data_IF_164649695758
#
_entry.id   IF_164649695758
#
_cell.length_a   1.000
_cell.length_b   1.000
_cell.length_c   1.000
_cell.angle_alpha   90.00
_cell.angle_beta   90.00
_cell.angle_gamma   90.00
#
_symmetry.space_group_name_H-M   'P 1'
#
loop_
_entity.id
_entity.type
_entity.pdbx_description
1 polymer ?
#
# COMPACT_ATOMS: atom_id res chain seq x y z
N UNK A 1 14.85 -37.01 -43.61
CA UNK A 1 15.27 -36.74 -42.50
C UNK A 1 14.99 -35.31 -41.81
N UNK A 2 14.44 -34.07 -42.95
CA UNK A 2 14.37 -32.86 -42.73
C UNK A 2 13.22 -31.73 -42.00
N UNK A 3 12.55 -32.70 -42.23
CA UNK A 3 10.90 -31.54 -41.39
C UNK A 3 11.24 -31.44 -39.53
N UNK A 4 12.40 -31.78 -39.40
CA UNK A 4 12.30 -31.62 -37.49
C UNK A 4 13.46 -29.89 -37.48
N UNK A 5 13.84 -29.69 -38.00
CA UNK A 5 14.67 -28.37 -37.79
C UNK A 5 13.86 -27.12 -38.66
N UNK A 6 13.12 -26.78 -39.46
CA UNK A 6 11.86 -26.08 -40.02
C UNK A 6 10.85 -26.07 -38.77
N UNK A 7 9.98 -26.44 -38.24
CA UNK A 7 9.37 -26.76 -36.99
C UNK A 7 9.92 -26.46 -35.81
N UNK A 8 11.31 -26.29 -35.56
CA UNK A 8 11.76 -25.62 -34.14
C UNK A 8 12.12 -24.09 -34.63
N UNK A 9 12.94 -23.71 -36.08
CA UNK A 9 12.67 -22.45 -36.17
C UNK A 9 11.62 -21.66 -36.26
N UNK A 10 10.31 -22.25 -36.77
CA UNK A 10 8.79 -21.61 -36.73
C UNK A 10 8.23 -21.43 -35.60
N UNK A 11 8.59 -22.79 -34.12
CA UNK A 11 8.10 -22.25 -32.70
C UNK A 11 8.96 -21.36 -31.77
N UNK A 12 10.31 -20.84 -32.44
CA UNK A 12 10.56 -20.08 -32.04
C UNK A 12 10.50 -18.47 -32.63
N UNK A 13 10.06 -18.35 -33.29
CA UNK A 13 9.90 -17.15 -33.86
C UNK A 13 8.54 -16.56 -33.31
N UNK A 14 7.42 -17.52 -33.10
CA UNK A 14 6.12 -17.28 -32.30
C UNK A 14 6.18 -16.92 -30.74
N UNK A 15 7.19 -17.60 -30.55
CA UNK A 15 7.74 -17.64 -29.20
C UNK A 15 8.12 -16.15 -28.41
N UNK A 16 9.54 -15.98 -29.85
CA UNK A 16 9.92 -14.16 -29.73
C UNK A 16 8.60 -13.40 -29.69
N UNK A 17 7.77 -12.94 -30.81
CA UNK A 17 6.99 -12.25 -30.85
C UNK A 17 5.64 -12.21 -29.58
N UNK A 18 5.42 -13.87 -29.10
CA UNK A 18 4.65 -13.70 -27.66
C UNK A 18 5.32 -12.36 -26.50
N UNK A 19 7.04 -13.10 -26.93
CA UNK A 19 7.90 -12.42 -25.09
C UNK A 19 7.84 -10.49 -25.68
N UNK A 20 8.16 -10.66 -26.59
CA UNK A 20 8.13 -8.89 -27.03
C UNK A 20 6.93 -8.36 -26.42
N UNK A 21 5.04 -8.75 -26.73
CA UNK A 21 4.15 -8.10 -27.03
C UNK A 21 3.82 -8.19 -25.48
N UNK A 22 4.48 -9.53 -24.73
CA UNK A 22 4.18 -9.55 -23.56
C UNK A 22 4.96 -8.74 -22.38
N UNK A 23 6.11 -8.06 -23.26
CA UNK A 23 6.71 -7.22 -22.18
C UNK A 23 6.03 -5.87 -22.38
N UNK A 24 5.68 -5.41 -23.60
CA UNK A 24 4.83 -4.01 -23.73
C UNK A 24 4.01 -4.06 -22.62
N UNK A 25 2.96 -5.21 -22.48
CA UNK A 25 1.98 -5.63 -21.87
C UNK A 25 1.75 -4.93 -20.60
N UNK A 26 3.18 -5.79 -19.72
CA UNK A 26 3.33 -5.87 -18.26
C UNK A 26 3.93 -4.51 -17.81
N UNK A 27 4.89 -3.85 -18.77
CA UNK A 27 5.11 -2.62 -18.83
C UNK A 27 3.79 -1.53 -18.76
N UNK A 28 3.24 -1.82 -19.67
CA UNK A 28 2.31 -1.00 -20.01
C UNK A 28 1.14 -1.03 -17.82
N UNK A 29 1.09 -2.13 -18.10
CA UNK A 29 0.30 -2.51 -16.95
C UNK A 29 1.00 -1.68 -14.62
N UNK A 30 2.44 -2.11 -15.13
CA UNK A 30 3.16 -1.41 -14.20
C UNK A 30 3.17 -0.05 -14.25
N UNK A 31 3.14 0.96 -15.06
CA UNK A 31 2.54 2.10 -14.76
C UNK A 31 1.43 2.30 -14.41
N UNK A 32 0.47 1.77 -14.93
CA UNK A 32 -1.00 2.03 -14.71
C UNK A 32 -1.15 1.99 -13.08
N UNK A 33 -0.91 0.79 -12.74
CA UNK A 33 -0.23 0.60 -11.21
C UNK A 33 -0.08 1.51 -10.41
N UNK A 34 0.92 1.82 -10.93
CA UNK A 34 2.05 2.46 -10.45
C UNK A 34 1.35 4.22 -10.51
N UNK A 35 1.03 4.68 -11.45
CA UNK A 35 0.45 6.10 -11.27
C UNK A 35 -1.04 5.85 -10.47
N UNK A 36 -2.03 4.56 -10.55
CA UNK A 36 -3.02 4.63 -9.33
C UNK A 36 -2.33 4.99 -8.05
N UNK A 37 -1.51 3.98 -7.69
CA UNK A 37 -1.00 3.91 -6.40
C UNK A 37 -0.40 4.99 -6.17
N UNK A 38 0.16 6.46 -6.86
CA UNK A 38 0.44 7.35 -6.62
C UNK A 38 -0.83 8.72 -6.37
N UNK A 39 -1.73 8.19 -7.31
CA UNK A 39 -3.04 9.51 -7.42
C UNK A 39 -3.57 9.09 -6.01
N UNK A 40 -3.84 7.48 -5.26
CA UNK A 40 -4.16 7.42 -3.99
C UNK A 40 -3.41 7.96 -2.81
N UNK A 41 -2.27 7.81 -2.55
CA UNK A 41 -1.34 8.42 -2.13
C UNK A 41 -1.07 10.40 -2.09
N UNK A 42 -1.50 10.32 -3.03
CA UNK A 42 -1.82 11.86 -2.89
C UNK A 42 -3.16 12.25 -2.56
N UNK A 43 -4.10 11.64 -2.95
CA UNK A 43 -5.55 11.90 -1.86
C UNK A 43 -5.48 11.92 -0.62
N UNK A 44 -4.54 10.63 -0.53
CA UNK A 44 -4.28 10.86 1.23
C UNK A 44 -3.65 11.84 1.87
N UNK A 45 -2.56 12.76 1.35
CA UNK A 45 -1.86 13.85 1.90
C UNK A 45 -2.81 14.75 1.45
N UNK A 46 -3.38 14.88 0.44
CA UNK A 46 -4.16 16.61 0.38
C UNK A 46 -5.71 15.98 1.42
N UNK A 47 -6.10 14.86 1.47
CA UNK A 47 -6.94 15.34 2.96
C UNK A 47 -6.40 15.77 4.09
N UNK A 48 -5.11 15.27 4.41
CA UNK A 48 -4.47 15.22 5.83
C UNK A 48 -3.87 17.16 5.58
N UNK A 49 -3.59 17.66 4.39
CA UNK A 49 -3.53 19.09 4.59
C UNK A 49 -4.32 19.77 4.30
N UNK A 50 -5.86 19.78 4.51
CA UNK A 50 -6.97 20.22 4.14
C UNK A 50 -6.92 20.50 3.07
N UNK A 51 -6.32 20.41 1.79
CA UNK A 51 -6.61 20.99 0.32
C UNK A 51 -8.47 20.31 0.13
N UNK A 52 -9.05 19.45 0.10
CA UNK A 52 -10.28 18.95 0.28
C UNK A 52 -11.07 19.94 0.78
N UNK A 53 -11.89 20.24 0.02
CA UNK A 53 -13.04 21.27 0.68
C UNK A 53 -13.82 19.83 1.20
N UNK A 54 -14.66 19.93 2.18
CA UNK A 54 -15.61 18.83 2.91
C UNK A 54 -17.07 19.27 2.78
N UNK A 55 -17.13 21.13 2.36
CA UNK A 55 -18.67 21.16 2.33
C UNK A 55 -19.04 20.95 1.39
N UNK A 56 -19.05 19.85 0.34
CA UNK A 56 -19.77 18.98 -0.91
C UNK A 56 -19.59 17.80 -0.39
N UNK A 57 -19.40 17.18 0.83
CA UNK A 57 -19.27 15.68 1.05
C UNK A 57 -20.38 15.24 0.77
N UNK A 58 -20.80 13.91 0.46
CA UNK A 58 -22.24 13.21 0.27
C UNK A 58 -22.43 12.65 1.75
N UNK A 59 -23.34 12.88 2.78
CA UNK A 59 -23.99 12.12 3.34
C UNK A 59 -23.11 10.67 4.02
N UNK A 60 -21.98 10.98 4.60
CA UNK A 60 -21.23 9.84 5.04
C UNK A 60 -22.02 8.62 4.88
N UNK A 61 -22.00 7.35 4.47
CA UNK A 61 -23.04 6.15 4.66
C UNK A 61 -21.93 5.78 6.19
N UNK A 62 -22.43 6.08 7.07
CA UNK A 62 -21.84 5.85 8.28
C UNK A 62 -20.94 4.93 8.30
N UNK A 63 -20.19 4.65 8.81
CA UNK A 63 -18.77 3.58 8.67
C UNK A 63 -19.42 2.33 8.99
N UNK A 64 -20.28 1.60 8.25
CA UNK A 64 -20.67 0.31 8.55
C UNK A 64 -20.33 -0.33 9.84
N UNK A 65 -21.64 0.01 10.47
CA UNK A 65 -22.13 0.27 12.17
C UNK A 65 -22.89 -1.56 11.68
N UNK A 66 -22.22 -2.29 11.30
CA UNK A 66 -22.40 -3.61 11.06
C UNK A 66 -21.79 -4.45 12.00
N UNK A 67 -21.94 -4.71 13.26
CA UNK A 67 -21.77 -5.21 14.01
C UNK A 67 -23.66 -5.69 13.68
N UNK A 68 -24.00 -6.67 13.27
CA UNK A 68 -24.98 -7.09 13.30
C UNK A 68 -25.50 -7.21 15.10
N UNK A 69 -26.71 -6.16 15.44
CA UNK A 69 -27.07 -6.40 16.49
C UNK A 69 -28.43 -7.36 16.87
N UNK A 70 -28.13 -8.22 15.94
CA UNK A 70 -29.32 -9.46 16.08
C UNK A 70 -28.38 -10.89 15.88
N UNK A 71 -27.56 -11.62 16.68
CA UNK A 71 -27.45 -12.45 17.59
C UNK A 71 -27.60 -12.27 18.95
N UNK A 72 -28.97 -11.70 19.75
CA UNK A 72 -29.48 -11.78 20.72
C UNK A 72 -30.89 -12.32 20.92
N UNK A 73 -31.00 -13.54 19.90
CA UNK A 73 -32.26 -14.36 20.64
C UNK A 73 -31.59 -15.67 20.55
N UNK A 74 -30.41 -16.33 20.96
CA UNK A 74 -30.12 -17.57 21.42
C UNK A 74 -31.38 -17.64 22.99
N UNK A 75 -32.08 -18.48 22.39
CA UNK A 75 -32.87 -19.21 24.02
C UNK A 75 -31.81 -19.66 25.01
N UNK A 76 -32.93 -19.47 26.25
CA UNK A 76 -31.65 -19.19 27.39
C UNK A 76 -30.45 -20.71 27.80
N UNK A 77 -29.25 -19.95 28.20
CA UNK A 77 -28.69 -21.33 28.84
C UNK A 77 -29.09 -21.96 29.39
N UNK A 78 -29.20 -23.93 29.26
CA UNK A 78 -28.97 -24.81 30.45
C UNK A 78 -28.66 -24.55 31.47
N UNK A 79 -28.58 -24.94 32.74
CA UNK A 79 -27.85 -24.85 34.15
C UNK A 79 -26.51 -25.10 33.68
N UNK A 80 -25.44 -24.37 33.90
CA UNK A 80 -24.20 -24.42 33.99
C UNK A 80 -23.23 -25.26 35.39
N UNK A 81 -23.87 -26.19 35.54
CA UNK A 81 -23.18 -27.05 36.82
C UNK A 81 -22.20 -28.24 36.57
N UNK A 82 -21.54 -27.94 35.56
CA UNK A 82 -20.39 -29.41 35.47
C UNK A 82 -18.92 -29.06 34.41
N UNK A 83 -18.72 -27.37 34.45
CA UNK A 83 -17.50 -27.11 33.94
C UNK A 83 -16.26 -26.69 34.41
N UNK A 84 -16.25 -26.40 36.07
CA UNK A 84 -15.33 -25.90 36.76
C UNK A 84 -13.97 -26.30 36.95
N UNK A 85 -13.68 -27.55 36.48
CA UNK A 85 -12.73 -28.68 37.09
C UNK A 85 -11.42 -28.17 35.98
N UNK A 86 -11.22 -27.75 34.85
CA UNK A 86 -9.82 -27.81 33.97
C UNK A 86 -8.82 -26.63 34.01
N UNK A 87 -9.23 -25.67 33.81
CA UNK A 87 -7.93 -24.12 33.69
C UNK A 87 -7.73 -23.87 34.82
N UNK A 88 -7.63 -24.00 36.13
CA UNK A 88 -7.00 -23.67 37.48
C UNK A 88 -5.11 -24.35 37.26
N UNK A 89 -4.88 -25.08 36.43
CA UNK A 89 -3.39 -25.73 36.98
C UNK A 89 -2.60 -25.11 35.60
N UNK A 90 -2.52 -24.16 35.21
CA UNK A 90 -1.14 -23.45 34.20
C UNK A 90 -0.51 -22.36 34.60
N UNK A 91 -1.34 -21.69 35.99
CA UNK A 91 -0.50 -20.78 36.61
C UNK A 91 0.19 -21.22 37.68
N UNK A 92 0.95 -21.86 38.00
CA UNK A 92 2.05 -22.15 38.56
C UNK A 92 3.51 -22.44 38.04
N UNK A 93 4.48 -21.93 38.38
CA UNK A 93 6.04 -22.37 37.91
C UNK A 93 6.74 -22.03 36.62
N UNK A 94 7.02 -20.60 37.09
CA UNK A 94 8.16 -20.24 36.18
C UNK A 94 7.56 -18.21 35.95
N UNK A 95 7.99 -17.44 36.30
CA UNK A 95 8.95 -17.09 36.43
C UNK A 95 9.45 -15.81 37.43
N UNK A 96 9.44 -16.11 39.17
CA UNK A 96 9.47 -14.96 39.50
C UNK A 96 11.10 -15.21 39.71
N UNK A 97 12.06 -14.36 38.66
CA UNK A 97 13.46 -14.07 39.35
C UNK A 97 13.61 -12.20 38.42
N UNK A 98 13.51 -11.44 39.47
CA UNK A 98 14.77 -10.57 40.06
C UNK A 98 14.26 -9.38 38.98
N UNK A 99 14.74 -8.63 39.44
CA UNK A 99 14.61 -7.70 40.78
C UNK A 99 14.53 -5.97 40.79
N UNK A 100 13.55 -5.33 41.24
CA UNK A 100 13.70 -3.57 41.52
C UNK A 100 15.28 -3.23 41.37
N UNK A 101 15.13 -1.81 40.71
CA UNK A 101 16.29 -0.70 40.93
C UNK A 101 15.35 0.29 40.79
N UNK A 102 14.72 0.90 41.55
CA UNK A 102 14.83 2.94 41.87
C UNK A 102 15.97 3.33 41.81
N UNK A 103 16.14 4.50 41.52
CA UNK A 103 16.91 5.49 41.65
C UNK A 103 16.25 6.68 41.26
N UNK A 104 15.09 7.79 42.45
CA UNK A 104 15.56 9.13 42.25
C UNK A 104 15.10 10.34 41.04
N UNK A 105 14.41 11.34 41.44
CA UNK A 105 14.21 12.15 40.81
C UNK A 105 15.11 13.72 41.00
N UNK A 106 15.95 14.42 40.15
CA UNK A 106 16.91 15.83 40.39
C UNK A 106 16.49 16.75 39.48
N UNK A 107 15.66 17.52 40.12
CA UNK A 107 15.51 18.52 40.62
C UNK A 107 16.50 20.03 39.55
N UNK A 108 16.02 21.31 39.40
CA UNK A 108 16.28 22.30 39.11
C UNK A 108 17.31 22.92 37.82
N UNK A 109 17.10 23.78 37.36
CA UNK A 109 17.79 25.48 37.52
C UNK A 109 17.53 25.96 35.97
N UNK A 110 16.56 27.39 36.10
CA UNK A 110 16.75 28.31 35.27
C UNK A 110 18.27 29.74 35.74
N UNK A 111 18.57 30.34 34.44
CA UNK A 111 18.51 31.53 34.17
C UNK A 111 18.16 32.39 33.26
N UNK A 112 17.72 33.15 32.79
CA UNK A 112 18.01 34.57 32.16
C UNK A 112 19.17 34.91 31.93
N UNK A 113 19.10 35.41 29.99
CA UNK A 113 20.17 36.56 30.07
C UNK A 113 19.60 37.01 29.02
N UNK A 114 19.07 38.76 29.17
CA UNK A 114 19.32 39.69 28.27
C UNK A 114 20.46 40.61 27.79
N UNK A 115 20.61 40.57 26.53
CA UNK A 115 21.50 41.60 26.38
C UNK A 115 20.73 41.80 24.75
N UNK A 116 20.11 42.79 24.75
CA UNK A 116 20.25 44.31 23.80
C UNK A 116 20.80 44.45 22.47
N UNK A 117 19.60 45.19 22.03
CA UNK A 117 20.04 45.89 20.49
C UNK A 117 20.77 47.02 20.25
N UNK A 118 20.97 46.75 19.18
CA UNK A 118 21.04 47.93 17.84
C UNK A 118 21.59 48.07 16.74
N UNK A 119 21.81 48.43 15.81
CA UNK A 119 21.04 48.32 14.32
C UNK A 119 21.71 47.97 12.81
N UNK A 120 21.20 47.32 12.40
CA UNK A 120 21.73 46.87 10.53
C UNK A 120 22.61 47.98 9.96
N UNK A 121 22.82 47.36 9.01
CA UNK A 121 22.75 47.66 7.62
C UNK A 121 22.12 47.33 6.50
N UNK A 122 20.96 47.85 5.47
CA UNK A 122 20.30 47.67 4.76
C UNK A 122 20.73 46.50 3.65
N UNK A 123 20.30 45.61 3.77
CA UNK A 123 20.03 44.16 2.25
C UNK A 123 18.98 43.89 2.14
N UNK A 124 18.02 44.55 2.18
CA UNK A 124 16.36 43.90 2.23
C UNK A 124 16.35 44.86 0.91
N UNK A 125 16.45 44.90 -0.54
CA UNK A 125 15.63 45.32 -1.53
C UNK A 125 15.86 43.85 -2.75
N UNK A 126 17.03 43.02 -2.84
CA UNK A 126 17.02 41.85 -3.79
C UNK A 126 16.39 40.47 -3.16
N UNK A 127 16.07 40.71 -2.02
CA UNK A 127 15.70 39.24 -1.24
C UNK A 127 14.37 39.24 -1.61
N UNK A 128 13.44 40.16 -1.59
CA UNK A 128 11.58 40.31 -1.63
C UNK A 128 11.22 39.64 -3.43
N UNK A 129 12.38 39.95 -4.49
CA UNK A 129 11.60 39.61 -6.06
C UNK A 129 11.76 38.39 -6.06
N UNK A 130 12.57 37.33 -5.39
CA UNK A 130 12.55 35.70 -5.36
C UNK A 130 11.65 35.27 -4.72
N UNK A 131 11.04 35.98 -3.56
CA UNK A 131 9.70 35.37 -2.83
C UNK A 131 8.53 34.89 -3.39
N UNK A 132 8.13 36.05 -4.29
CA UNK A 132 7.13 36.50 -4.98
C UNK A 132 6.57 35.36 -6.11
N UNK A 133 7.72 34.66 -6.73
CA UNK A 133 7.40 33.78 -7.82
C UNK A 133 6.97 32.40 -7.59
N UNK A 134 7.00 31.76 -6.50
CA UNK A 134 6.30 30.22 -6.01
C UNK A 134 4.87 30.54 -5.12
N UNK A 135 4.18 31.62 -5.03
CA UNK A 135 3.02 31.33 -4.80
C UNK A 135 1.95 30.38 -5.61
N UNK A 136 2.76 29.24 -6.12
CA UNK A 136 1.70 28.25 -6.80
C UNK A 136 0.06 28.14 -6.18
N UNK A 137 -1.21 28.58 -7.33
CA UNK A 137 -1.48 28.86 -6.46
C UNK A 137 -2.22 27.47 -6.12
N UNK A 138 -2.30 27.27 -5.11
CA UNK A 138 -2.95 26.19 -4.48
C UNK A 138 -4.24 25.96 -3.85
N UNK A 139 -4.94 27.23 -4.14
CA UNK A 139 -6.18 27.37 -4.19
C UNK A 139 -7.05 27.21 -5.43
N UNK A 140 -6.17 26.93 -6.85
CA UNK A 140 -6.97 26.38 -7.95
C UNK A 140 -7.12 24.91 -7.72
N UNK A 141 -6.21 23.91 -6.94
CA UNK A 141 -5.76 22.70 -6.53
C UNK A 141 -6.89 22.32 -5.62
N UNK A 142 -8.16 23.20 -5.28
CA UNK A 142 -8.75 22.90 -4.13
C UNK A 142 -9.43 21.53 -4.93
N UNK A 143 -9.48 20.14 -4.29
CA UNK A 143 -10.41 19.14 -4.70
C UNK A 143 -12.10 19.36 -4.11
N UNK A 144 -13.20 19.48 -4.66
CA UNK A 144 -13.93 19.21 -4.42
C UNK A 144 -14.50 17.79 -3.78
N UNK A 145 -14.79 17.33 -2.40
CA UNK A 145 -14.99 16.17 -1.83
C UNK A 145 -15.56 15.47 -3.08
N UNK A 146 -16.57 15.61 -3.50
CA UNK A 146 -17.50 14.47 -4.95
C UNK A 146 -16.42 14.05 -5.31
N UNK A 147 -15.36 14.78 -6.45
CA UNK A 147 -14.29 14.52 -7.08
C UNK A 147 -13.42 13.73 -6.42
N UNK A 148 -13.03 14.08 -5.39
CA UNK A 148 -12.13 13.01 -4.64
C UNK A 148 -12.69 11.24 -4.61
N UNK A 149 -13.80 11.64 -3.67
CA UNK A 149 -14.54 10.20 -3.90
C UNK A 149 -14.87 9.63 -4.70
N UNK A 150 -15.17 10.23 -6.42
CA UNK A 150 -15.66 9.64 -7.39
C UNK A 150 -13.92 9.04 -8.12
N UNK A 151 -12.90 9.85 -7.76
CA UNK A 151 -11.76 9.63 -7.95
C UNK A 151 -10.79 8.52 -7.70
N UNK A 152 -11.15 8.65 -6.01
CA UNK A 152 -10.83 7.29 -5.45
C UNK A 152 -11.58 5.96 -5.79
N UNK A 153 -12.86 5.32 -5.99
CA UNK A 153 -13.54 4.67 -6.32
C UNK A 153 -12.76 4.15 -8.12
N UNK A 154 -13.08 5.12 -8.91
CA UNK A 154 -11.99 5.02 -10.26
C UNK A 154 -10.80 4.35 -10.02
N UNK A 155 -10.07 5.16 -8.65
CA UNK A 155 -8.39 4.52 -8.90
C UNK A 155 -8.18 2.87 -8.70
N UNK A 156 -9.29 2.75 -7.22
CA UNK A 156 -9.32 1.40 -6.45
C UNK A 156 -9.87 0.56 -7.57
N UNK A 157 -11.15 0.95 -8.70
CA UNK A 157 -11.34 -0.25 -9.39
C UNK A 157 -9.90 -0.44 -10.44
N UNK A 158 -9.22 0.46 -10.75
CA UNK A 158 -8.54 0.47 -12.10
C UNK A 158 -7.24 -0.03 -11.19
N UNK A 159 -6.87 0.45 -10.23
CA UNK A 159 -5.99 -0.75 -8.95
C UNK A 159 -5.70 -2.37 -9.39
N UNK A 160 -6.91 -2.42 -8.55
CA UNK A 160 -7.38 -3.64 -8.55
C UNK A 160 -7.28 -4.73 -9.92
N UNK A 161 -8.35 -4.05 -10.74
CA UNK A 161 -8.11 -4.58 -11.92
C UNK A 161 -6.72 -5.02 -13.21
N UNK A 162 -5.80 -4.21 -12.79
CA UNK A 162 -4.62 -3.86 -13.22
C UNK A 162 -4.08 -5.01 -12.49
N UNK A 163 -3.65 -5.10 -11.48
CA UNK A 163 -3.52 -5.87 -10.51
C UNK A 163 -3.43 -7.47 -11.09
N UNK A 164 -4.79 -7.53 -11.13
CA UNK A 164 -5.25 -9.18 -11.62
C UNK A 164 -4.71 -9.39 -12.98
N UNK A 165 -4.48 -8.65 -13.58
CA UNK A 165 -4.52 -8.64 -15.12
C UNK A 165 -2.50 -8.57 -15.06
N UNK A 166 -1.84 -7.72 -14.28
CA UNK A 166 -0.41 -7.82 -13.83
C UNK A 166 0.04 -9.34 -13.51
N UNK A 167 -0.36 -9.90 -13.00
CA UNK A 167 -0.55 -11.04 -11.89
C UNK A 167 -0.76 -12.09 -13.47
N UNK A 168 -1.66 -12.32 -14.15
CA UNK A 168 -1.71 -13.30 -14.98
C UNK A 168 -0.96 -12.97 -16.00
N UNK A 169 -0.76 -11.70 -16.36
CA UNK A 169 0.38 -11.40 -17.71
C UNK A 169 2.00 -12.13 -17.13
N UNK A 170 2.06 -12.25 -15.77
CA UNK A 170 3.46 -12.81 -15.20
C UNK A 170 3.48 -14.56 -15.00
N UNK A 171 1.85 -14.89 -15.00
CA UNK A 171 1.49 -16.13 -15.03
C UNK A 171 1.53 -16.21 -16.25
N UNK A 172 1.26 -16.14 -17.24
CA UNK A 172 1.32 -16.24 -18.70
C UNK A 172 2.89 -16.52 -19.20
N UNK A 173 3.73 -15.54 -18.62
CA UNK A 173 5.35 -15.40 -19.22
C UNK A 173 5.99 -16.72 -18.45
N UNK A 174 5.53 -16.46 -17.33
CA UNK A 174 5.61 -18.08 -16.64
C UNK A 174 5.88 -19.88 -17.25
N UNK A 175 4.21 -19.57 -17.51
CA UNK A 175 4.42 -20.72 -18.81
C UNK A 175 4.79 -20.39 -20.08
N UNK A 176 4.63 -20.03 -20.55
CA UNK A 176 6.23 -19.43 -21.50
C UNK A 176 7.39 -19.74 -21.38
N UNK A 177 7.71 -19.84 -20.47
CA UNK A 177 8.82 -19.62 -19.99
C UNK A 177 9.26 -21.29 -20.12
N UNK A 178 8.29 -21.75 -19.00
CA UNK A 178 8.26 -23.13 -18.81
C UNK A 178 8.43 -23.78 -20.55
N UNK A 179 7.22 -23.69 -20.92
CA UNK A 179 6.84 -24.41 -22.52
C UNK A 179 8.34 -24.44 -23.38
N UNK A 180 9.09 -23.05 -23.32
CA UNK A 180 10.00 -22.78 -24.04
C UNK A 180 11.62 -23.39 -23.85
N UNK A 181 11.63 -23.61 -22.63
CA UNK A 181 12.76 -24.18 -21.94
C UNK A 181 13.80 -22.97 -22.11
N UNK A 182 13.17 -21.61 -21.62
CA UNK A 182 14.04 -20.30 -21.92
C UNK A 182 14.59 -20.69 -20.26
N UNK A 183 15.61 -19.66 -20.46
CA UNK A 183 16.38 -19.90 -19.00
C UNK A 183 15.89 -18.48 -18.20
N UNK A 184 16.17 -18.84 -17.08
CA UNK A 184 15.84 -17.78 -16.22
C UNK A 184 14.55 -17.89 -15.32
N UNK A 185 14.08 -19.25 -15.26
CA UNK A 185 12.95 -19.76 -14.56
C UNK A 185 12.85 -19.30 -13.45
N UNK A 186 13.85 -19.34 -12.60
CA UNK A 186 13.86 -18.49 -10.98
C UNK A 186 13.46 -17.15 -10.95
N UNK A 187 13.89 -16.34 -12.31
CA UNK A 187 13.27 -14.82 -11.84
C UNK A 187 12.35 -14.75 -11.93
N UNK A 188 11.49 -15.38 -13.02
CA UNK A 188 10.51 -15.12 -13.59
C UNK A 188 9.22 -15.51 -12.15
N UNK A 189 9.89 -16.95 -11.65
CA UNK A 189 8.95 -17.58 -10.66
C UNK A 189 8.94 -16.69 -9.60
N UNK A 190 10.18 -15.99 -9.08
CA UNK A 190 9.85 -15.27 -7.93
C UNK A 190 9.20 -13.57 -8.16
N UNK A 191 9.34 -13.65 -9.50
CA UNK A 191 8.56 -12.54 -10.31
C UNK A 191 7.40 -12.16 -9.67
N UNK A 192 6.60 -13.66 -10.02
CA UNK A 192 5.31 -14.08 -10.02
C UNK A 192 4.74 -14.00 -8.43
N UNK A 193 5.55 -14.71 -8.12
CA UNK A 193 5.10 -14.75 -6.39
C UNK A 193 4.91 -13.39 -5.75
N UNK A 194 5.89 -12.66 -6.00
CA UNK A 194 6.13 -11.10 -5.70
C UNK A 194 4.51 -10.25 -6.34
N UNK A 195 4.18 -10.53 -7.51
CA UNK A 195 2.71 -10.19 -7.93
C UNK A 195 2.30 -10.57 -6.99
N UNK A 196 1.73 -11.94 -6.57
CA UNK A 196 0.36 -12.31 -5.96
C UNK A 196 0.42 -12.21 -4.59
N UNK A 197 1.96 -11.85 -3.83
CA UNK A 197 1.88 -10.90 -2.58
C UNK A 197 1.30 -9.64 -2.99
N UNK A 198 1.66 -8.98 -3.82
CA UNK A 198 1.22 -7.81 -4.15
C UNK A 198 -0.46 -7.77 -4.54
N UNK A 199 -1.05 -8.66 -5.04
CA UNK A 199 -2.73 -8.78 -5.13
C UNK A 199 -3.20 -9.35 -3.81
N UNK A 200 -2.33 -9.47 -2.89
CA UNK A 200 -2.95 -9.99 -1.14
C UNK A 200 -2.81 -8.58 -0.51
N UNK A 201 -1.62 -8.64 -0.68
CA UNK A 201 -1.90 -7.06 0.30
C UNK A 201 -3.09 -5.72 -0.50
N UNK A 202 -2.73 -5.98 -1.97
CA UNK A 202 -3.57 -4.82 -2.10
C UNK A 202 -5.47 -4.96 -2.05
N UNK A 203 -5.65 -6.02 -2.14
CA UNK A 203 -7.10 -6.80 -2.48
C UNK A 203 -7.91 -6.55 -0.43
N UNK A 204 -8.60 -5.64 -1.05
CA UNK A 204 -9.23 -4.96 0.63
C UNK A 204 -10.20 -6.16 1.38
N UNK A 205 -9.39 -6.58 1.97
CA UNK A 205 -9.74 -7.83 3.10
C UNK A 205 -10.75 -7.49 3.78
N UNK A 206 -11.11 -6.00 4.32
CA UNK A 206 -11.91 -5.28 4.66
C UNK A 206 -13.65 -5.81 4.35
N UNK A 207 -13.66 -5.90 3.06
CA UNK A 207 -14.94 -5.92 2.43
C UNK A 207 -15.27 -7.52 1.98
N UNK A 208 -14.21 -8.31 2.53
CA UNK A 208 -14.50 -9.56 2.09
C UNK A 208 -14.86 -10.63 3.21
N UNK A 209 -13.90 -9.63 4.27
CA UNK A 209 -13.67 -10.83 5.42
C UNK A 209 -13.46 -9.70 6.80
N UNK A 210 -15.00 -9.16 6.90
CA UNK A 210 -15.35 -8.52 8.34
C UNK A 210 -14.20 -8.69 9.39
N UNK A 211 -13.29 -7.86 10.06
CA UNK A 211 -12.88 -8.39 11.40
C UNK A 211 -11.52 -8.74 11.59
N UNK A 212 -10.58 -9.27 10.17
CA UNK A 212 -9.29 -9.95 10.30
C UNK A 212 -8.01 -8.98 9.98
N UNK A 213 -8.09 -8.47 8.62
CA UNK A 213 -7.10 -7.96 8.01
C UNK A 213 -7.28 -6.98 6.91
N UNK A 214 -6.64 -5.78 7.37
CA UNK A 214 -7.14 -4.29 6.33
C UNK A 214 -6.14 -3.97 5.60
N UNK A 215 -6.73 -4.34 4.26
CA UNK A 215 -6.00 -4.41 2.78
C UNK A 215 -5.55 -2.92 2.79
N UNK A 216 -4.43 -2.93 1.46
CA UNK A 216 -3.98 -1.59 1.46
C UNK A 216 -5.06 -0.41 0.09
N UNK A 217 -6.30 -1.11 0.09
CA UNK A 217 -7.08 -0.27 -0.83
C UNK A 217 -7.21 0.52 0.12
N UNK A 218 -8.28 2.60 -0.63
CA UNK A 218 -8.44 3.08 0.26
C UNK A 218 -9.67 3.32 0.32
N UNK A 219 -10.25 2.97 1.48
CA UNK A 219 -12.15 3.02 1.61
C UNK A 219 -12.35 4.17 1.06
N UNK A 220 -12.98 4.64 0.50
CA UNK A 220 -13.37 6.24 0.50
C UNK A 220 -14.37 7.30 1.49
N UNK A 221 -14.86 5.86 2.17
CA UNK A 221 -15.59 6.55 3.54
C UNK A 221 -14.58 6.30 4.93
N UNK A 222 -13.75 5.84 4.44
CA UNK A 222 -12.81 5.88 5.65
C UNK A 222 -12.17 6.87 5.83
N UNK A 223 -11.15 7.11 4.63
CA UNK A 223 -10.44 8.40 4.63
C UNK A 223 -11.26 9.76 4.24
N UNK A 224 -12.16 10.02 3.56
CA UNK A 224 -13.32 11.83 3.53
C UNK A 224 -13.79 12.02 4.86
N UNK A 225 -14.50 10.64 5.14
CA UNK A 225 -15.56 10.51 6.21
C UNK A 225 -15.66 10.80 7.97
N UNK A 226 -14.14 10.31 8.28
CA UNK A 226 -13.48 10.76 9.90
C UNK A 226 -13.91 9.45 10.04
N UNK A 227 -14.09 8.34 9.63
CA UNK A 227 -14.20 7.01 10.13
C UNK A 227 -12.69 6.25 11.13
N UNK A 228 -12.05 7.76 11.24
CA UNK A 228 -10.62 7.67 11.63
C UNK A 228 -11.03 8.85 12.76
N UNK A 229 -12.01 9.04 13.13
CA UNK A 229 -12.21 10.35 14.17
C UNK A 229 -11.16 9.38 15.86
N UNK A 230 -11.10 8.34 15.98
CA UNK A 230 -10.35 8.11 17.43
C UNK A 230 -8.94 8.31 16.98
N UNK A 231 -8.57 8.30 16.00
CA UNK A 231 -6.76 8.95 15.58
C UNK A 231 -6.78 10.21 16.35
N UNK A 232 -7.82 11.03 16.31
CA UNK A 232 -7.33 12.48 17.17
C UNK A 232 -7.02 12.32 18.41
N UNK A 233 -8.06 11.18 18.96
CA UNK A 233 -7.56 10.96 20.42
C UNK A 233 -6.91 10.34 21.38
N UNK A 234 -5.98 9.28 20.02
CA UNK A 234 -4.54 8.74 20.97
C UNK A 234 -3.81 8.39 19.74
N UNK A 235 -2.17 8.31 20.36
CA UNK A 235 -1.21 8.47 19.62
C UNK A 235 -1.01 6.97 18.80
N UNK A 236 -1.53 6.08 19.39
CA UNK A 236 -1.87 4.95 19.04
C UNK A 236 -2.72 4.85 18.20
N UNK A 237 -4.09 5.32 18.17
CA UNK A 237 -4.44 4.73 16.98
C UNK A 237 -4.07 5.70 15.97
N UNK A 238 -3.52 6.78 15.57
CA UNK A 238 -2.52 7.65 14.77
C UNK A 238 -1.83 6.82 14.34
N UNK A 239 -0.79 6.20 14.92
CA UNK A 239 0.07 5.86 14.63
C UNK A 239 -0.03 4.47 13.75
N UNK A 240 -1.60 3.86 13.87
CA UNK A 240 -2.25 2.25 13.05
C UNK A 240 -2.64 3.24 11.69
N UNK A 241 -3.22 4.23 11.83
CA UNK A 241 -3.72 5.21 10.87
C UNK A 241 -2.80 5.21 9.68
N UNK A 242 -1.48 6.18 10.26
CA UNK A 242 -0.32 6.09 9.17
C UNK A 242 0.67 4.80 8.38
N UNK A 243 0.71 3.69 9.69
CA UNK A 243 0.96 2.48 9.09
C UNK A 243 -0.30 1.88 8.14
N UNK A 244 -1.46 2.11 8.35
CA UNK A 244 -1.91 1.57 7.39
C UNK A 244 -2.20 1.82 6.03
N UNK A 245 -2.11 3.33 5.76
CA UNK A 245 -2.39 4.18 4.68
C UNK A 245 -0.53 4.03 3.62
N UNK A 246 0.14 4.88 4.57
CA UNK A 246 1.30 4.98 4.34
C UNK A 246 2.20 3.75 4.08
N UNK A 247 2.32 2.96 5.10
CA UNK A 247 3.08 1.46 5.38
C UNK A 247 2.59 0.68 4.40
N UNK A 248 1.53 0.55 4.72
CA UNK A 248 0.81 -0.72 3.64
C UNK A 248 0.77 -0.08 1.87
N UNK A 249 0.94 1.21 1.49
CA UNK A 249 1.20 1.47 0.52
C UNK A 249 2.80 1.40 -0.12
N UNK A 250 3.64 1.60 1.13
CA UNK A 250 4.87 1.36 0.40
C UNK A 250 5.35 -0.08 0.55
N UNK A 251 4.86 -1.13 1.46
CA UNK A 251 4.97 -2.48 1.26
C UNK A 251 4.59 -3.03 -0.29
N UNK A 252 3.16 -2.55 -0.80
CA UNK A 252 2.90 -2.55 -2.21
C UNK A 252 3.66 -1.66 -3.28
N UNK A 253 4.04 -0.81 -2.58
CA UNK A 253 5.12 -0.31 -3.88
C UNK A 253 6.58 -1.09 -4.28
N UNK A 254 6.99 -1.38 -3.09
CA UNK A 254 8.15 -2.44 -2.92
C UNK A 254 7.70 -3.82 -2.95
N UNK A 255 6.63 -4.29 -3.25
CA UNK A 255 6.92 -5.54 -4.02
C UNK A 255 6.42 -5.26 -5.38
N UNK A 256 5.65 -4.39 -5.81
CA UNK A 256 5.74 -3.57 -7.72
C UNK A 256 7.18 -3.69 -7.88
N UNK A 257 7.83 -2.76 -7.26
CA UNK A 257 9.10 -2.64 -7.56
C UNK A 257 10.25 -3.38 -8.14
N UNK A 258 10.04 -4.59 -6.97
CA UNK A 258 10.54 -6.02 -6.99
C UNK A 258 9.93 -6.83 -7.95
N UNK A 259 8.29 -7.13 -8.24
CA UNK A 259 7.82 -7.70 -9.56
C UNK A 259 8.81 -7.11 -10.88
N UNK A 260 8.53 -5.95 -11.10
CA UNK A 260 9.07 -5.28 -11.83
C UNK A 260 10.60 -5.83 -12.37
N UNK A 261 11.43 -5.22 -11.70
CA UNK A 261 12.97 -5.43 -11.45
C UNK A 261 13.09 -6.86 -11.41
N UNK A 262 12.67 -7.94 -10.87
CA UNK A 262 12.95 -9.73 -10.98
C UNK A 262 12.38 -9.94 -12.73
N UNK A 263 11.45 -9.62 -13.60
CA UNK A 263 10.75 -9.25 -14.90
C UNK A 263 11.77 -9.05 -15.77
N UNK A 264 12.24 -7.99 -15.68
CA UNK A 264 13.71 -7.43 -16.23
C UNK A 264 14.63 -8.01 -16.28
N UNK A 265 15.05 -8.70 -15.04
CA UNK A 265 15.81 -9.78 -15.52
C UNK A 265 15.79 -11.16 -16.06
N UNK A 266 14.32 -11.62 -15.92
CA UNK A 266 14.19 -12.43 -16.96
C UNK A 266 14.46 -12.38 -18.39
N UNK A 267 13.41 -11.23 -18.73
CA UNK A 267 13.44 -10.63 -20.04
C UNK A 267 15.45 -10.51 -21.17
N UNK A 268 15.97 -10.04 -20.01
CA UNK A 268 17.72 -9.67 -20.72
C UNK A 268 17.98 -11.30 -20.53
N UNK A 269 17.87 -12.42 -19.23
CA UNK A 269 18.36 -13.18 -19.37
C UNK A 269 17.66 -14.42 -21.01
N UNK A 270 16.45 -14.34 -20.94
CA UNK A 270 15.58 -14.85 -22.17
C UNK A 270 16.55 -13.83 -23.06
N UNK A 271 16.75 -13.08 -23.50
CA UNK A 271 16.95 -12.49 -24.41
C UNK A 271 18.85 -12.63 -24.76
N UNK A 272 19.96 -12.96 -23.73
CA UNK A 272 20.80 -12.98 -23.86
C UNK A 272 20.81 -14.85 -24.40
N UNK A 273 20.22 -15.27 -23.89
CA UNK A 273 20.00 -17.20 -24.69
C UNK A 273 19.91 -17.07 -26.26
N UNK A 274 19.52 -16.21 -26.36
CA UNK A 274 18.85 -16.07 -27.96
C UNK A 274 19.39 -14.84 -28.82
N UNK A 275 20.71 -14.53 -28.05
CA UNK A 275 22.21 -14.30 -29.48
C UNK A 275 21.81 -12.90 -29.06
N UNK A 276 20.84 -11.91 -29.40
CA UNK A 276 20.08 -11.24 -29.86
C UNK A 276 20.57 -9.91 -28.47
N UNK A 277 21.31 -9.99 -27.29
CA UNK A 277 21.78 -8.92 -26.21
C UNK A 277 23.33 -9.30 -26.32
N UNK A 278 24.03 -8.40 -27.32
CA UNK A 278 25.04 -8.14 -26.96
C UNK A 278 25.14 -6.75 -25.82
#
# INVERSE_FOLDING_TARGET
MEPKESQQMIDSTDSFEAVIVMKAMKNFLFWLLLIALLVAQAIFWMDRTGLIDKSDCPACPSAVSTLPAQVSRLPAPLPLAAQTNIFEQAEIVLENVDRQAEIDPDESVEPDVLITAAPQPDESAEAEADRASRDIDWERLRLSCRSANILMRVCNFVMFMTAVLYCLTLLMNLKISLTGKLGGINHITRAFFCSLFLLVFLTPWQTLLPGIVVGAMYLPGELLCGGWAKADASTFWKALLYLRFTGMWLIVLWLLLCAQSRSVKWARATLRRLGMSR
#
